data_IF_396888423777
#
_entry.id   IF_396888423777
#
_cell.length_a   1.000
_cell.length_b   1.000
_cell.length_c   1.000
_cell.angle_alpha   90.00
_cell.angle_beta   90.00
_cell.angle_gamma   90.00
#
_symmetry.space_group_name_H-M   'P 1'
#
loop_
_entity.id
_entity.type
_entity.pdbx_description
1 polymer ?
#
# COMPACT_ATOMS: atom_id res chain seq x y z
N UNK A 1 16.68 23.36 41.68
CA UNK A 1 14.72 23.36 42.35
C UNK A 1 14.82 21.89 42.07
N UNK A 2 13.52 20.92 43.19
CA UNK A 2 13.41 19.80 43.21
C UNK A 2 12.20 19.79 43.21
N UNK A 3 11.18 18.99 42.13
CA UNK A 3 9.34 19.36 41.97
C UNK A 3 9.08 18.28 41.85
N UNK A 4 8.48 17.75 43.03
CA UNK A 4 8.01 16.35 42.77
C UNK A 4 5.95 16.51 42.84
N UNK A 5 5.84 15.71 42.31
CA UNK A 5 4.22 16.28 41.87
C UNK A 5 3.55 14.36 42.24
N UNK A 6 2.49 14.38 42.86
CA UNK A 6 2.01 13.09 43.00
C UNK A 6 1.24 12.57 41.85
N UNK A 7 1.00 11.64 41.12
CA UNK A 7 0.17 10.85 40.03
C UNK A 7 -0.56 11.53 40.19
N UNK A 8 -1.86 11.39 41.08
CA UNK A 8 -3.68 11.65 41.49
C UNK A 8 -3.52 13.27 41.22
N UNK A 9 -2.63 14.16 41.19
CA UNK A 9 -2.61 15.47 40.73
C UNK A 9 -2.39 15.81 39.34
N UNK A 10 -1.72 15.54 38.83
CA UNK A 10 -1.39 15.28 37.63
C UNK A 10 -2.53 14.47 36.14
N UNK A 11 -2.60 15.49 35.45
CA UNK A 11 -3.31 14.99 34.02
C UNK A 11 -2.87 15.53 33.04
N UNK A 12 -2.62 14.66 31.63
CA UNK A 12 -2.64 14.46 30.77
C UNK A 12 -3.26 15.68 29.48
N UNK A 13 -2.04 16.95 29.13
CA UNK A 13 -2.90 18.20 28.24
C UNK A 13 -3.30 17.63 27.25
N UNK A 14 -4.34 18.08 26.75
CA UNK A 14 -4.83 17.44 25.29
C UNK A 14 -4.09 18.12 24.26
N UNK A 15 -4.14 17.14 23.46
CA UNK A 15 -3.30 17.26 21.66
C UNK A 15 -1.84 17.65 21.85
N UNK A 16 -1.40 16.76 22.55
CA UNK A 16 -0.05 16.25 22.56
C UNK A 16 0.47 15.43 21.57
N UNK A 17 0.96 15.28 20.79
CA UNK A 17 1.56 14.17 19.79
C UNK A 17 2.15 13.36 20.18
N UNK A 18 1.77 11.76 19.84
CA UNK A 18 2.61 10.64 20.48
C UNK A 18 3.69 10.87 19.40
N UNK A 19 4.90 10.68 19.96
CA UNK A 19 5.90 10.82 19.28
C UNK A 19 7.07 9.23 19.69
N UNK A 20 5.92 8.25 19.84
CA UNK A 20 6.52 6.81 20.28
C UNK A 20 6.58 5.91 19.32
N UNK A 21 6.78 4.56 19.19
CA UNK A 21 6.63 3.35 18.44
C UNK A 21 4.88 3.06 18.86
N UNK A 22 4.21 2.82 18.15
CA UNK A 22 2.58 2.67 18.66
C UNK A 22 3.03 0.70 18.26
N UNK A 23 2.25 -0.17 18.86
CA UNK A 23 1.98 -1.41 18.83
C UNK A 23 1.78 -2.02 17.21
N UNK A 24 1.77 -2.90 17.19
CA UNK A 24 1.30 -3.60 15.73
C UNK A 24 0.11 -3.39 15.25
N UNK A 25 -0.88 -3.76 16.86
CA UNK A 25 -2.52 -3.87 16.78
C UNK A 25 -3.02 -2.30 16.48
N UNK A 26 -2.15 -1.51 17.59
CA UNK A 26 -2.67 0.30 17.20
C UNK A 26 -1.77 0.72 15.36
N UNK A 27 -1.38 0.25 15.17
CA UNK A 27 -1.05 0.73 13.92
C UNK A 27 -2.20 0.26 13.14
N UNK A 28 -2.40 -0.92 13.02
CA UNK A 28 -3.05 -1.51 12.03
C UNK A 28 -4.54 -0.90 12.38
N UNK A 29 -4.97 -0.68 13.68
CA UNK A 29 -6.32 0.12 13.72
C UNK A 29 -6.25 1.73 13.17
N UNK A 30 -5.12 2.24 13.87
CA UNK A 30 -4.32 3.75 12.66
C UNK A 30 -4.49 3.38 11.24
N UNK A 31 -4.13 2.12 10.46
CA UNK A 31 -4.35 2.44 9.03
C UNK A 31 -5.85 2.20 8.29
N UNK A 32 -6.73 1.11 9.41
CA UNK A 32 -8.31 1.38 9.14
C UNK A 32 -9.26 2.17 9.14
N UNK A 33 -8.43 3.20 9.91
CA UNK A 33 -9.30 4.29 10.70
C UNK A 33 -8.58 5.29 9.39
N UNK A 34 -7.43 5.53 8.82
CA UNK A 34 -6.98 6.37 7.81
C UNK A 34 -7.01 5.89 6.49
N UNK A 35 -7.10 4.77 6.96
CA UNK A 35 -7.22 4.26 4.77
C UNK A 35 -8.74 5.08 4.34
N UNK A 36 -9.00 6.08 3.62
CA UNK A 36 -10.49 6.33 3.11
C UNK A 36 -10.08 6.08 2.09
N UNK A 37 -11.78 5.80 0.89
CA UNK A 37 -11.39 6.00 -0.57
C UNK A 37 -11.54 7.23 -1.23
N UNK A 38 -10.92 7.21 -2.22
CA UNK A 38 -11.05 8.71 -2.72
C UNK A 38 -11.87 9.84 -2.54
N UNK A 39 -13.18 9.30 -2.96
CA UNK A 39 -13.96 9.57 -3.33
C UNK A 39 -14.48 10.77 -1.51
N UNK A 40 -14.40 9.54 -0.54
CA UNK A 40 -14.83 9.80 0.72
C UNK A 40 -13.82 11.21 1.32
N UNK A 41 -12.48 10.63 0.71
CA UNK A 41 -11.45 11.62 1.15
C UNK A 41 -11.72 12.93 0.80
N UNK A 42 -12.25 13.50 -0.62
CA UNK A 42 -12.52 14.80 -1.32
C UNK A 42 -14.05 15.14 -0.71
N UNK A 43 -14.84 14.19 -0.23
CA UNK A 43 -15.92 15.35 0.31
C UNK A 43 -15.71 15.23 1.92
N UNK A 44 -14.68 14.80 2.66
CA UNK A 44 -14.14 15.55 4.28
C UNK A 44 -13.26 16.55 3.53
N UNK A 45 -12.28 16.75 2.70
CA UNK A 45 -12.05 17.89 2.42
C UNK A 45 -12.50 18.99 2.11
N UNK A 46 -13.52 18.70 0.89
CA UNK A 46 -14.52 19.82 0.85
C UNK A 46 -15.36 20.41 2.39
N UNK A 47 -15.73 19.34 3.09
CA UNK A 47 -16.48 19.50 4.56
C UNK A 47 -15.43 20.40 5.07
N UNK A 48 -13.83 19.84 5.19
CA UNK A 48 -12.96 20.74 6.14
C UNK A 48 -13.05 22.01 5.63
N UNK A 49 -12.85 22.52 4.38
CA UNK A 49 -12.70 23.93 3.81
C UNK A 49 -14.16 24.56 4.43
N UNK A 50 -15.10 24.00 3.90
CA UNK A 50 -16.50 24.94 4.45
C UNK A 50 -16.86 24.93 5.97
N UNK A 51 -17.05 24.32 6.61
CA UNK A 51 -17.23 24.28 7.94
C UNK A 51 -16.45 24.48 8.87
N UNK A 52 -15.37 24.34 9.02
CA UNK A 52 -14.34 24.18 9.65
C UNK A 52 -13.00 25.49 9.58
N UNK A 53 -12.40 25.21 8.05
CA UNK A 53 -11.12 26.30 7.75
C UNK A 53 -11.90 27.81 7.08
N UNK A 54 -12.86 27.48 6.70
CA UNK A 54 -13.66 29.01 6.22
C UNK A 54 -12.55 30.41 5.80
N UNK A 55 -11.51 29.47 4.87
CA UNK A 55 -10.34 30.32 4.35
C UNK A 55 -10.84 32.07 3.96
N UNK A 56 -12.18 31.76 2.59
CA UNK A 56 -12.78 33.04 2.43
C UNK A 56 -13.27 34.32 3.77
N UNK A 57 -13.44 33.67 4.71
CA UNK A 57 -13.83 34.14 5.96
C UNK A 57 -12.39 35.19 6.90
N UNK A 58 -11.41 34.63 6.62
CA UNK A 58 -10.20 34.98 7.47
C UNK A 58 -9.68 36.48 6.94
N UNK A 59 -9.95 37.04 8.18
CA UNK A 59 -9.39 38.71 8.45
C UNK A 59 -7.85 38.63 8.31
N UNK A 60 -6.84 37.53 8.50
CA UNK A 60 -5.42 38.08 8.11
C UNK A 60 -5.32 37.29 6.55
N UNK A 61 -5.56 36.94 5.93
CA UNK A 61 -5.80 36.93 4.54
C UNK A 61 -6.41 37.70 3.95
N UNK A 62 -7.28 38.05 4.05
CA UNK A 62 -7.63 39.78 3.71
C UNK A 62 -7.00 40.66 3.70
N UNK A 63 -6.16 41.27 4.64
CA UNK A 63 -5.24 41.73 5.13
C UNK A 63 -4.10 42.20 4.16
N UNK A 64 -3.85 40.65 3.83
CA UNK A 64 -2.54 40.50 2.43
C UNK A 64 -3.65 40.57 0.91
N UNK A 65 -4.65 41.07 1.20
CA UNK A 65 -5.30 40.48 -0.28
C UNK A 65 -5.25 39.59 -0.71
N UNK A 66 -5.16 38.59 -0.04
CA UNK A 66 -5.49 37.32 -0.55
C UNK A 66 -7.00 36.29 -0.71
N UNK A 67 -7.18 35.76 -1.34
CA UNK A 67 -8.34 35.23 -1.62
C UNK A 67 -8.27 33.48 -1.84
N UNK A 68 -9.01 32.69 -1.42
CA UNK A 68 -9.18 31.23 -1.17
C UNK A 68 -10.26 31.09 -1.81
N UNK A 69 -10.44 30.08 -2.86
CA UNK A 69 -11.89 29.89 -3.80
C UNK A 69 -11.79 28.52 -2.93
N UNK A 70 -13.48 28.50 -1.20
CA UNK A 70 -13.41 26.81 -0.98
C UNK A 70 -14.63 26.31 -2.30
N UNK A 71 -15.20 26.52 -3.13
CA UNK A 71 -15.90 26.05 -3.87
C UNK A 71 -15.41 25.10 -5.11
N UNK A 72 -14.31 25.59 -5.64
CA UNK A 72 -13.95 24.94 -6.61
C UNK A 72 -12.40 24.12 -6.31
N UNK A 73 -12.44 23.17 -6.97
CA UNK A 73 -10.59 22.63 -6.73
C UNK A 73 -10.15 22.38 -8.20
N UNK A 74 -8.94 22.69 -8.31
CA UNK A 74 -7.98 22.33 -9.66
C UNK A 74 -8.43 21.53 -10.45
N UNK A 75 -8.87 21.84 -11.63
CA UNK A 75 -9.32 20.79 -12.89
C UNK A 75 -7.91 20.88 -13.62
N UNK A 76 -7.54 19.39 -13.63
CA UNK A 76 -6.55 19.13 -14.99
C UNK A 76 -6.66 17.88 -15.25
N UNK A 77 -6.25 18.19 -16.81
CA UNK A 77 -6.16 17.11 -18.17
C UNK A 77 -5.46 16.36 -17.43
N UNK A 78 -5.74 15.40 -16.95
CA UNK A 78 -5.00 13.57 -17.23
C UNK A 78 -5.18 12.74 -18.80
N UNK A 79 -4.00 12.17 -18.87
CA UNK A 79 -3.90 11.46 -20.35
C UNK A 79 -3.70 10.01 -19.64
N UNK A 80 -5.04 8.82 -19.69
CA UNK A 80 -4.54 7.59 -19.60
C UNK A 80 -3.64 6.89 -20.78
N UNK A 81 -2.45 6.67 -20.64
CA UNK A 81 -1.75 5.98 -21.02
C UNK A 81 -1.88 4.22 -21.58
N UNK A 82 -1.96 3.75 -22.53
CA UNK A 82 -2.73 2.42 -23.00
C UNK A 82 -1.71 1.11 -22.33
N UNK A 83 -2.14 0.17 -21.61
CA UNK A 83 -1.08 -0.85 -21.13
C UNK A 83 -0.37 -1.66 -22.18
N UNK A 84 0.86 -1.67 -21.49
CA UNK A 84 1.77 -2.48 -22.35
C UNK A 84 1.47 -3.77 -22.15
N UNK A 85 2.01 -4.68 -23.38
CA UNK A 85 1.59 -6.26 -22.84
C UNK A 85 2.56 -6.46 -22.88
N UNK A 86 2.73 -7.66 -21.80
CA UNK A 86 3.29 -8.79 -21.11
C UNK A 86 4.15 -9.99 -21.80
N UNK A 87 5.13 -10.21 -22.50
CA UNK A 87 5.42 -11.38 -22.98
C UNK A 87 6.12 -12.42 -22.05
N UNK A 88 5.32 -13.31 -22.29
CA UNK A 88 5.96 -14.94 -21.63
C UNK A 88 5.70 -15.83 -22.81
N UNK A 89 6.87 -17.12 -22.24
CA UNK A 89 7.36 -18.27 -22.56
C UNK A 89 5.79 -18.86 -23.27
N UNK A 90 5.75 -19.42 -24.24
CA UNK A 90 4.69 -20.55 -24.67
C UNK A 90 5.25 -21.67 -23.93
N UNK A 91 3.86 -22.32 -23.30
CA UNK A 91 3.43 -23.84 -23.01
C UNK A 91 2.98 -24.44 -24.24
N UNK A 92 3.14 -25.39 -24.45
CA UNK A 92 3.01 -26.36 -26.14
C UNK A 92 1.92 -26.20 -25.95
N UNK A 93 0.92 -25.82 -27.17
CA UNK A 93 0.32 -25.52 -28.17
C UNK A 93 -0.48 -24.24 -27.99
N UNK A 94 -0.39 -23.12 -27.55
CA UNK A 94 -0.69 -21.65 -27.88
C UNK A 94 0.43 -20.82 -28.85
N UNK A 95 -0.03 -20.12 -30.02
CA UNK A 95 0.61 -19.92 -30.74
C UNK A 95 1.10 -18.54 -30.98
N UNK A 96 0.93 -18.01 -30.45
CA UNK A 96 1.17 -16.33 -29.84
C UNK A 96 1.20 -15.87 -28.15
N UNK A 97 2.50 -15.06 -28.36
CA UNK A 97 2.34 -14.36 -26.74
C UNK A 97 0.94 -14.20 -26.44
N UNK A 98 0.05 -14.47 -25.31
CA UNK A 98 -1.17 -14.09 -25.13
C UNK A 98 -1.25 -12.47 -24.55
N UNK A 99 -0.89 -11.15 -24.84
CA UNK A 99 -0.90 -10.19 -23.80
C UNK A 99 -1.82 -10.42 -22.89
N UNK A 100 -1.13 -10.43 -21.72
CA UNK A 100 -1.54 -10.61 -20.35
C UNK A 100 -2.49 -9.02 -20.09
N UNK A 101 -3.58 -8.78 -20.72
CA UNK A 101 -4.24 -7.80 -20.26
C UNK A 101 -4.26 -7.33 -18.99
N UNK A 102 -2.99 -6.19 -18.92
CA UNK A 102 -2.45 -5.62 -17.82
C UNK A 102 -3.97 -5.04 -17.09
N UNK A 103 -4.88 -5.82 -16.24
CA UNK A 103 -6.04 -4.94 -16.03
C UNK A 103 -6.36 -3.97 -14.60
N UNK A 104 -6.12 -2.48 -14.86
CA UNK A 104 -5.97 -1.53 -14.14
C UNK A 104 -4.33 -1.98 -13.15
N UNK A 105 -3.50 -2.01 -14.27
CA UNK A 105 -2.11 -2.08 -13.88
C UNK A 105 -1.23 -3.41 -12.66
N UNK A 106 -2.17 -4.41 -13.28
CA UNK A 106 -2.41 -5.72 -12.16
C UNK A 106 -2.17 -6.75 -13.11
N UNK A 107 -1.31 -7.73 -13.19
CA UNK A 107 -1.40 -9.07 -14.11
C UNK A 107 -0.75 -10.24 -13.08
N UNK A 108 -0.49 -11.39 -13.71
CA UNK A 108 -0.76 -12.61 -12.83
C UNK A 108 -0.03 -13.46 -13.59
N UNK A 109 1.03 -14.11 -13.37
CA UNK A 109 1.91 -15.49 -14.38
C UNK A 109 1.04 -16.71 -14.19
N UNK A 110 -0.15 -16.94 -14.23
CA UNK A 110 -0.65 -18.43 -13.65
C UNK A 110 -1.28 -18.59 -14.81
N UNK A 111 -0.89 -20.22 -15.31
CA UNK A 111 -0.36 -20.91 -16.31
C UNK A 111 0.44 -20.49 -17.78
N UNK A 112 1.63 -19.03 -16.87
CA UNK A 112 2.32 -18.91 -17.86
C UNK A 112 3.90 -19.30 -17.67
N UNK A 113 4.99 -19.32 -18.24
CA UNK A 113 6.33 -19.89 -18.20
C UNK A 113 7.10 -18.74 -18.09
N UNK A 114 8.06 -18.75 -17.53
CA UNK A 114 9.08 -17.47 -17.59
C UNK A 114 10.06 -17.33 -19.12
N UNK A 115 10.66 -16.39 -19.81
CA UNK A 115 10.46 -15.93 -21.05
C UNK A 115 11.98 -16.56 -21.27
N UNK A 116 13.16 -16.53 -20.22
CA UNK A 116 14.39 -17.46 -20.50
C UNK A 116 14.65 -17.79 -18.66
N UNK A 117 14.15 -19.10 -18.70
CA UNK A 117 14.30 -19.70 -17.27
C UNK A 117 15.40 -20.29 -17.40
N UNK A 118 16.35 -19.88 -15.90
CA UNK A 118 17.16 -20.48 -15.92
C UNK A 118 17.20 -22.03 -14.59
N UNK A 119 18.12 -22.91 -15.12
CA UNK A 119 18.11 -24.20 -14.31
C UNK A 119 18.77 -23.64 -12.85
N UNK A 120 17.92 -24.24 -11.88
CA UNK A 120 18.80 -24.67 -10.41
C UNK A 120 19.17 -25.93 -10.28
N UNK A 121 20.38 -25.64 -10.69
CA UNK A 121 21.23 -27.16 -10.80
C UNK A 121 21.48 -27.55 -8.50
N UNK A 122 21.74 -27.06 -8.12
CA UNK A 122 22.37 -27.02 -6.52
C UNK A 122 21.91 -25.86 -5.27
N UNK A 123 20.65 -26.55 -4.65
CA UNK A 123 19.92 -25.87 -3.46
C UNK A 123 19.95 -26.55 -2.18
N UNK A 124 19.90 -25.42 -0.96
CA UNK A 124 19.55 -26.06 0.42
C UNK A 124 18.83 -25.97 0.47
N UNK A 125 17.74 -26.08 1.44
CA UNK A 125 17.09 -25.71 2.66
C UNK A 125 17.37 -25.52 3.89
N UNK A 126 17.44 -24.40 5.15
CA UNK A 126 17.76 -24.56 6.38
C UNK A 126 16.72 -23.87 7.37
N UNK A 127 16.25 -25.01 7.84
CA UNK A 127 14.61 -24.74 8.71
C UNK A 127 15.58 -24.20 10.29
N UNK A 128 15.40 -23.13 10.75
CA UNK A 128 15.80 -22.01 11.93
C UNK A 128 14.64 -22.55 13.12
N UNK A 129 13.72 -22.87 12.06
CA UNK A 129 12.44 -23.60 13.61
C UNK A 129 12.47 -25.17 14.42
N UNK A 130 11.80 -24.93 14.71
CA UNK A 130 11.88 -26.60 15.55
C UNK A 130 10.29 -26.98 14.82
N UNK A 131 10.23 -26.94 13.92
CA UNK A 131 9.16 -27.47 12.91
C UNK A 131 9.47 -29.00 12.81
N UNK A 132 8.58 -29.68 12.81
CA UNK A 132 8.13 -30.91 12.26
C UNK A 132 8.85 -31.09 10.78
N UNK A 133 9.97 -32.07 10.20
CA UNK A 133 10.40 -32.63 9.24
C UNK A 133 9.89 -32.56 8.10
N UNK A 134 8.59 -32.94 8.00
CA UNK A 134 7.67 -33.14 7.41
C UNK A 134 7.23 -31.51 6.45
N UNK A 135 7.14 -30.79 7.29
CA UNK A 135 6.93 -28.96 6.62
C UNK A 135 8.10 -28.80 5.94
N UNK A 136 9.57 -28.65 6.16
CA UNK A 136 10.55 -28.78 5.05
C UNK A 136 9.92 -29.93 3.89
N UNK A 137 9.75 -31.04 3.93
CA UNK A 137 9.31 -32.09 2.69
C UNK A 137 8.08 -31.30 1.48
N UNK A 138 7.16 -30.82 2.44
CA UNK A 138 6.21 -30.28 1.83
C UNK A 138 6.17 -28.85 0.88
N UNK A 139 7.41 -28.10 1.32
CA UNK A 139 7.66 -27.27 0.73
C UNK A 139 8.60 -27.46 -0.12
N UNK A 140 9.71 -28.31 -0.09
CA UNK A 140 10.24 -28.83 -1.13
C UNK A 140 9.99 -28.80 -1.99
N UNK A 141 8.67 -29.76 -1.94
CA UNK A 141 7.80 -30.54 -3.27
C UNK A 141 7.08 -29.42 -3.97
N UNK A 142 6.38 -28.55 -3.47
CA UNK A 142 5.77 -27.57 -3.72
C UNK A 142 6.43 -26.54 -4.53
N UNK A 143 7.81 -26.36 -3.76
CA UNK A 143 8.68 -25.31 -4.76
C UNK A 143 9.17 -26.23 -5.93
N UNK A 144 9.33 -27.31 -6.08
CA UNK A 144 10.29 -28.25 -7.35
C UNK A 144 8.99 -28.22 -7.93
N UNK A 145 7.75 -28.17 -7.83
CA UNK A 145 6.47 -28.52 -8.32
C UNK A 145 6.19 -27.16 -9.13
N UNK A 146 6.52 -26.17 -8.36
CA UNK A 146 6.02 -24.31 -9.06
C UNK A 146 7.22 -24.31 -10.11
N UNK A 147 8.37 -24.62 -9.49
CA UNK A 147 9.71 -24.07 -10.37
C UNK A 147 9.63 -24.76 -12.46
N UNK A 148 8.76 -26.11 -11.58
CA UNK A 148 9.08 -27.12 -13.15
C UNK A 148 7.66 -26.50 -13.82
N UNK A 149 6.78 -26.21 -13.42
CA UNK A 149 5.71 -25.76 -13.95
C UNK A 149 5.76 -24.58 -14.52
N UNK A 150 7.11 -23.79 -14.07
CA UNK A 150 7.12 -22.22 -14.42
C UNK A 150 8.51 -22.19 -15.29
N UNK A 151 8.83 -23.53 -15.33
CA UNK A 151 9.73 -23.97 -16.82
C UNK A 151 11.45 -23.77 -16.66
N UNK A 152 11.67 -23.83 -15.24
CA UNK A 152 12.96 -24.12 -14.37
C UNK A 152 13.26 -24.78 -13.87
#
# INVERSE_FOLDING_TARGET
>A
KRIYLPLEVCEIIPDQPFRGNISDNARAEMIKHTCVKPADRFRTIDDSFRNFFRYDQNEHLKSINMNIDINTKVIVEGRRLPPVNLKFRESKGQQAPVPVEVADARWNYVNRKFLDPKKIVNWSVLLLTRDHPKMAEDFMRKFRDVLINKGM
#
